data_IF_810278580127
#
_entry.id   IF_810278580127
#
_cell.length_a   1.000
_cell.length_b   1.000
_cell.length_c   1.000
_cell.angle_alpha   90.00
_cell.angle_beta   90.00
_cell.angle_gamma   90.00
#
_symmetry.space_group_name_H-M   'P 1'
#
loop_
_entity.id
_entity.type
_entity.pdbx_description
1 polymer ?
#
# COMPACT_ATOMS: atom_id res chain seq x y z
N UNK A 1 -12.50 -16.61 -3.15
CA UNK A 1 -13.58 -17.16 -3.58
C UNK A 1 -14.43 -15.74 -3.88
N UNK A 2 -14.73 -14.61 -3.16
CA UNK A 2 -15.70 -13.68 -3.52
C UNK A 2 -14.94 -12.91 -5.58
N UNK A 3 -14.04 -13.16 -5.93
CA UNK A 3 -13.59 -12.60 -7.05
C UNK A 3 -13.48 -13.67 -7.81
N UNK A 4 -13.58 -14.78 -7.41
CA UNK A 4 -13.62 -15.95 -8.60
C UNK A 4 -11.65 -16.26 -8.88
N UNK A 5 -11.19 -15.77 -7.88
CA UNK A 5 -9.07 -16.30 -8.38
C UNK A 5 -8.90 -17.79 -8.41
N UNK A 6 -8.55 -18.16 -8.79
CA UNK A 6 -7.70 -19.48 -9.20
C UNK A 6 -7.38 -19.29 -7.96
N UNK A 7 -6.14 -18.48 -7.55
CA UNK A 7 -5.83 -18.26 -5.89
C UNK A 7 -5.27 -17.57 -5.65
N UNK A 8 -4.45 -16.93 -4.44
CA UNK A 8 -4.20 -16.10 -4.28
C UNK A 8 -3.22 -15.37 -2.75
N UNK A 9 -2.63 -14.55 -2.76
CA UNK A 9 -1.85 -14.34 -1.34
C UNK A 9 -1.90 -13.04 -1.14
N UNK A 10 -1.78 -12.66 0.61
CA UNK A 10 -2.05 -11.43 0.99
C UNK A 10 -0.91 -10.39 0.58
N UNK A 11 -1.37 -9.25 0.56
CA UNK A 11 -0.99 -8.09 -0.33
C UNK A 11 0.09 -7.41 0.73
N UNK A 12 0.64 -5.97 0.66
CA UNK A 12 1.24 -5.11 1.37
C UNK A 12 0.77 -5.05 2.72
N UNK A 13 1.56 -3.76 2.94
CA UNK A 13 1.07 -3.95 4.51
C UNK A 13 -0.24 -2.61 4.61
N UNK A 14 -0.76 -3.45 6.13
CA UNK A 14 -1.64 -1.77 7.03
C UNK A 14 -1.53 -1.35 8.06
N UNK A 15 -2.38 -0.71 8.13
CA UNK A 15 -2.59 -0.10 9.58
C UNK A 15 -3.49 -1.30 10.42
N UNK A 16 -2.37 -1.96 11.17
CA UNK A 16 -2.46 -2.85 12.33
C UNK A 16 -2.37 -3.02 13.70
N UNK A 17 -1.40 -1.62 14.36
CA UNK A 17 -0.53 -2.10 15.42
C UNK A 17 -1.46 -1.62 16.52
N UNK A 18 -2.77 -1.02 16.28
CA UNK A 18 -3.84 -0.60 16.74
C UNK A 18 -5.26 -0.78 16.78
N UNK A 19 -5.86 -2.01 17.37
CA UNK A 19 -6.67 -2.63 17.23
C UNK A 19 -8.09 -1.46 16.74
N UNK A 20 -8.19 -0.25 17.86
CA UNK A 20 -9.24 0.43 18.31
C UNK A 20 -8.73 2.22 17.53
N UNK A 21 -7.91 1.91 16.15
CA UNK A 21 -7.69 2.98 15.57
C UNK A 21 -9.25 3.25 14.29
N UNK A 22 -9.54 4.13 14.16
CA UNK A 22 -10.62 3.90 13.00
C UNK A 22 -9.89 3.64 11.51
N UNK A 23 -8.42 3.94 11.74
CA UNK A 23 -7.70 3.38 10.50
C UNK A 23 -7.38 2.13 10.33
N UNK A 24 -7.95 1.18 11.37
CA UNK A 24 -7.25 -0.52 11.59
C UNK A 24 -7.91 -0.95 10.41
N UNK A 25 -6.58 -1.66 9.67
CA UNK A 25 -6.85 -2.34 8.68
C UNK A 25 -7.04 -1.59 7.23
N UNK A 26 -6.57 -0.25 7.05
CA UNK A 26 -6.80 0.28 6.00
C UNK A 26 -4.88 0.28 5.34
N UNK A 27 -4.72 0.18 4.44
CA UNK A 27 -3.77 -0.03 3.32
C UNK A 27 -2.22 1.02 3.95
N UNK A 28 -1.60 0.16 3.97
CA UNK A 28 0.12 1.50 4.80
C UNK A 28 0.91 1.20 3.46
N UNK A 29 1.18 1.92 2.25
CA UNK A 29 1.57 2.30 1.07
C UNK A 29 0.87 2.39 0.03
N UNK A 30 2.70 2.07 -0.77
CA UNK A 30 2.01 2.28 -2.56
C UNK A 30 0.69 1.29 -2.81
N UNK A 31 -0.21 2.00 -3.69
CA UNK A 31 -1.74 1.20 -4.09
C UNK A 31 -1.83 1.22 -4.86
N UNK A 32 -1.97 0.80 -6.35
CA UNK A 32 -2.26 1.33 -7.69
C UNK A 32 -3.37 -0.01 -7.97
N UNK A 33 -4.87 0.15 -8.51
CA UNK A 33 -5.16 -1.11 -8.90
C UNK A 33 -5.84 -0.12 -10.10
N UNK A 34 -6.18 -0.99 -11.34
CA UNK A 34 -6.86 -0.54 -12.69
C UNK A 34 -6.38 1.26 -12.72
N UNK A 35 -5.24 1.45 -12.59
CA UNK A 35 -4.92 2.59 -12.54
C UNK A 35 -5.54 3.39 -11.79
N UNK A 36 -5.78 3.10 -11.05
CA UNK A 36 -6.64 3.89 -9.61
C UNK A 36 -5.82 3.96 -8.66
N UNK A 37 -4.97 5.45 -8.12
CA UNK A 37 -4.33 5.75 -6.90
C UNK A 37 -5.37 5.49 -6.04
N UNK A 38 -4.75 4.62 -5.32
CA UNK A 38 -5.85 3.90 -3.77
C UNK A 38 -5.00 4.88 -2.39
N UNK A 39 -3.62 4.11 -2.64
CA UNK A 39 -2.96 4.66 -1.45
C UNK A 39 -1.63 5.11 -2.02
N UNK A 40 -0.83 6.16 -0.97
CA UNK A 40 0.38 6.70 -1.65
C UNK A 40 1.93 6.05 -1.52
N UNK A 41 2.47 6.37 -1.80
CA UNK A 41 4.26 5.98 -1.39
C UNK A 41 4.35 6.20 -0.11
N UNK A 42 5.18 5.45 0.49
CA UNK A 42 5.23 5.43 2.02
C UNK A 42 6.69 5.42 2.06
N UNK A 43 7.84 5.05 3.14
CA UNK A 43 8.91 4.92 3.59
C UNK A 43 9.38 3.66 3.08
N UNK A 44 8.53 2.79 1.93
CA UNK A 44 8.79 2.03 1.35
C UNK A 44 9.55 2.57 0.21
N UNK A 45 10.95 2.30 0.01
CA UNK A 45 12.03 2.46 -1.03
C UNK A 45 11.48 1.41 -2.87
N UNK A 46 10.78 0.27 -2.57
CA UNK A 46 10.72 -0.28 -3.58
C UNK A 46 9.13 -0.46 -3.58
N UNK A 47 8.62 -0.57 -4.76
CA UNK A 47 7.38 -1.36 -4.96
C UNK A 47 7.11 -2.24 -6.31
N UNK A 48 6.20 -3.07 -6.16
CA UNK A 48 6.27 -3.93 -7.42
C UNK A 48 4.93 -3.55 -8.54
N UNK A 49 5.53 -3.55 -9.92
CA UNK A 49 4.92 -2.83 -10.92
C UNK A 49 4.21 -4.59 -11.40
N UNK A 50 3.09 -4.18 -12.00
CA UNK A 50 2.18 -5.52 -12.62
C UNK A 50 1.69 -4.47 -13.98
N UNK A 51 2.48 -4.48 -14.92
CA UNK A 51 2.32 -3.89 -16.57
C UNK A 51 1.29 -5.19 -17.20
N UNK A 52 0.46 -4.85 -17.74
CA UNK A 52 -0.66 -5.35 -18.81
C UNK A 52 -1.00 -4.90 -19.67
N UNK A 53 -0.18 -6.21 -20.91
CA UNK A 53 0.33 -5.93 -21.58
C UNK A 53 -1.06 -6.00 -22.90
N UNK A 54 -1.01 -5.42 -24.09
CA UNK A 54 -2.50 -5.61 -24.85
C UNK A 54 -2.66 -6.83 -25.42
N UNK A 55 -2.02 -7.86 -25.34
CA UNK A 55 -2.38 -9.31 -25.24
C UNK A 55 -2.56 -10.43 -23.95
N UNK A 56 -2.82 -9.11 -22.77
CA UNK A 56 -2.97 -9.76 -21.74
C UNK A 56 -1.85 -10.47 -20.92
N UNK A 57 -0.66 -10.41 -21.33
CA UNK A 57 0.09 -10.52 -20.43
C UNK A 57 0.55 -9.65 -19.51
N UNK A 58 0.57 -10.43 -18.34
CA UNK A 58 1.65 -9.04 -17.01
C UNK A 58 2.91 -9.28 -17.00
N UNK A 59 3.47 -8.36 -16.87
CA UNK A 59 5.10 -8.35 -16.78
C UNK A 59 5.48 -7.55 -15.81
N UNK A 60 6.24 -8.10 -14.46
CA UNK A 60 6.76 -7.47 -13.38
C UNK A 60 7.75 -7.04 -13.40
N UNK A 61 7.89 -5.72 -12.55
CA UNK A 61 8.97 -5.13 -12.33
C UNK A 61 9.37 -4.55 -11.08
N UNK A 62 10.20 -4.26 -10.56
CA UNK A 62 10.71 -2.96 -9.43
C UNK A 62 10.40 -1.45 -9.96
N UNK A 63 9.77 -0.99 -8.93
CA UNK A 63 9.97 0.30 -9.32
C UNK A 63 10.10 1.42 -7.60
N UNK A 64 11.19 2.05 -7.76
CA UNK A 64 10.87 3.10 -6.73
C UNK A 64 10.02 4.55 -6.93
N UNK A 65 8.74 4.23 -6.27
CA UNK A 65 7.98 5.35 -6.72
C UNK A 65 7.80 6.58 -5.81
N UNK A 66 7.74 8.07 -6.61
CA UNK A 66 7.76 8.97 -5.39
C UNK A 66 6.74 9.75 -6.12
N UNK A 67 5.42 10.50 -5.14
CA UNK A 67 4.20 10.95 -5.77
C UNK A 67 4.70 12.55 -5.07
N UNK A 68 4.17 13.16 -6.50
CA UNK A 68 3.68 14.45 -5.48
C UNK A 68 2.28 15.16 -6.05
N UNK A 69 1.59 15.26 -4.76
CA UNK A 69 0.45 15.84 -5.25
C UNK A 69 0.04 17.56 -4.99
N UNK A 70 -0.60 18.04 -6.10
CA UNK A 70 -0.64 19.61 -6.14
C UNK A 70 -2.16 19.88 -6.21
N UNK A 71 -2.95 20.29 -5.09
CA UNK A 71 -3.81 21.07 -5.27
C UNK A 71 -3.66 22.79 -6.09
N UNK A 72 -4.33 22.64 -7.36
CA UNK A 72 -4.00 23.66 -8.78
C UNK A 72 -4.99 24.84 -8.05
N UNK A 73 -4.84 26.19 -8.56
CA UNK A 73 -6.56 26.76 -7.81
C UNK A 73 -6.03 28.05 -8.98
N UNK A 74 -7.47 28.24 -9.75
CA UNK A 74 -6.96 29.59 -10.67
C UNK A 74 -7.14 31.25 -10.14
N UNK A 75 -6.22 31.14 -10.79
CA UNK A 75 -5.64 32.51 -10.30
C UNK A 75 -5.12 32.56 -8.80
N UNK A 76 -4.25 31.89 -8.54
CA UNK A 76 -3.75 31.89 -7.57
C UNK A 76 -2.23 30.76 -7.47
N UNK A 77 -1.68 31.28 -6.72
CA UNK A 77 -0.14 29.94 -6.23
C UNK A 77 -0.32 28.75 -5.73
N UNK A 78 -0.54 27.34 -6.14
CA UNK A 78 -0.56 26.13 -5.99
C UNK A 78 0.07 25.61 -4.60
N UNK A 79 -0.93 24.65 -4.05
CA UNK A 79 -0.64 24.31 -2.64
C UNK A 79 0.14 22.23 -2.88
N UNK A 80 1.00 22.47 -2.60
CA UNK A 80 2.08 21.33 -2.43
C UNK A 80 1.22 20.20 -1.25
N UNK A 81 0.26 19.27 -1.60
CA UNK A 81 -0.33 18.47 -0.32
C UNK A 81 1.19 17.29 -0.21
N UNK A 82 1.12 17.08 1.10
CA UNK A 82 2.18 16.08 2.04
C UNK A 82 1.20 14.52 1.79
N UNK A 83 0.04 14.77 0.97
CA UNK A 83 -0.28 13.49 0.83
C UNK A 83 -1.91 13.33 -0.01
N UNK A 84 -1.81 11.87 0.15
CA UNK A 84 -3.31 11.92 -0.04
C UNK A 84 -4.12 10.23 0.65
N UNK A 85 -5.23 10.46 0.86
CA UNK A 85 -5.92 9.29 1.14
C UNK A 85 -5.70 8.58 2.33
N UNK A 86 -5.39 9.20 3.68
CA UNK A 86 -4.03 8.46 4.46
C UNK A 86 -5.02 9.81 5.77
N UNK A 87 -4.78 8.90 6.90
CA UNK A 87 -4.61 9.87 8.44
C UNK A 87 -4.33 11.33 7.81
N UNK A 88 -4.65 12.83 8.52
CA UNK A 88 -4.01 14.03 8.18
C UNK A 88 -3.18 14.26 10.05
N UNK A 89 -2.13 14.38 10.04
CA UNK A 89 -1.26 14.61 10.81
C UNK A 89 -1.07 15.94 11.19
N UNK A 90 -0.21 16.72 12.40
CA UNK A 90 0.40 17.95 12.16
C UNK A 90 0.97 18.28 11.41
N UNK A 91 0.58 19.53 10.45
CA UNK A 91 1.31 20.30 9.38
C UNK A 91 1.14 19.61 7.91
N UNK A 92 0.44 18.69 7.99
CA UNK A 92 -0.08 17.76 7.09
C UNK A 92 -0.87 19.02 6.06
N UNK A 93 -0.93 18.77 4.18
CA UNK A 93 -2.10 18.88 3.44
C UNK A 93 -2.58 17.69 3.12
N UNK A 94 -3.86 16.90 3.12
CA UNK A 94 -3.96 15.67 2.66
C UNK A 94 -4.98 15.71 0.98
N UNK A 95 -5.27 15.45 0.62
CA UNK A 95 -6.41 15.06 -0.44
C UNK A 95 -7.34 14.25 -0.13
N UNK A 96 -8.37 14.13 0.17
CA UNK A 96 -8.97 12.91 0.45
C UNK A 96 -10.25 12.60 -0.99
N UNK A 97 -9.68 11.73 -1.76
CA UNK A 97 -10.92 11.36 -2.94
C UNK A 97 -11.93 10.35 -2.86
N UNK A 98 -13.26 9.80 -2.85
CA UNK A 98 -13.81 9.05 -2.77
C UNK A 98 -13.75 7.59 -2.36
N UNK A 99 -12.43 7.21 -2.89
CA UNK A 99 -12.10 6.07 -2.74
C UNK A 99 -11.66 5.88 -0.84
N UNK A 100 -11.17 7.07 -0.65
CA UNK A 100 -10.88 7.06 0.56
C UNK A 100 -11.77 6.15 2.19
N UNK A 101 -12.92 7.03 1.77
CA UNK A 101 -14.06 6.57 2.56
C UNK A 101 -15.52 7.62 2.30
N UNK A 102 -16.55 7.65 2.75
CA UNK A 102 -17.73 8.69 2.78
C UNK A 102 -17.53 9.83 3.53
N UNK A 103 -16.30 9.93 4.37
CA UNK A 103 -15.86 11.55 5.25
C UNK A 103 -14.67 11.49 5.03
N UNK A 104 -14.01 12.53 5.38
CA UNK A 104 -12.23 12.58 5.49
C UNK A 104 -11.79 12.08 6.42
N UNK A 105 -12.39 11.48 7.88
CA UNK A 105 -11.96 11.16 9.35
C UNK A 105 -11.20 11.80 9.91
N UNK A 106 -10.89 13.15 9.35
CA UNK A 106 -9.81 14.05 9.89
C UNK A 106 -10.51 14.67 11.31
N UNK A 107 -9.87 14.64 12.45
CA UNK A 107 -10.19 15.69 13.80
C UNK A 107 -10.60 17.06 13.19
N UNK A 108 -10.92 17.86 13.81
CA UNK A 108 -11.88 18.98 13.80
C UNK A 108 -10.52 20.33 13.81
N UNK A 109 -9.59 19.93 14.50
CA UNK A 109 -8.86 20.91 14.53
C UNK A 109 -7.62 21.65 12.95
N UNK A 110 -8.42 21.07 12.45
CA UNK A 110 -7.42 21.37 10.59
C UNK A 110 -9.06 22.47 10.19
N UNK A 111 -8.73 22.94 8.89
CA UNK A 111 -9.54 23.53 7.45
C UNK A 111 -9.96 22.45 6.57
N UNK A 112 -10.45 22.42 6.16
CA UNK A 112 -11.13 21.46 4.77
C UNK A 112 -11.82 22.49 4.06
N UNK A 113 -10.98 21.92 3.13
CA UNK A 113 -11.68 22.86 1.59
C UNK A 113 -12.91 21.34 0.56
N UNK A 114 -13.55 21.81 0.69
CA UNK A 114 -14.99 20.57 -0.10
C UNK A 114 -14.82 21.33 -1.72
N UNK A 115 -14.62 20.50 -2.36
CA UNK A 115 -14.69 20.59 -4.06
C UNK A 115 -15.30 19.73 -4.63
N UNK A 116 -16.07 20.32 -5.57
CA UNK A 116 -17.44 19.49 -6.51
C UNK A 116 -17.10 19.89 -7.76
N UNK A 117 -17.02 18.70 -8.96
CA UNK A 117 -17.19 19.38 -10.20
C UNK A 117 -16.37 20.18 -10.25
N UNK A 118 -15.09 20.47 -9.84
CA UNK A 118 -13.62 21.23 -9.80
C UNK A 118 -13.90 22.62 -9.71
N UNK A 119 -15.42 22.85 -8.72
CA UNK A 119 -14.92 23.85 -7.83
C UNK A 119 -15.23 23.69 -6.07
N UNK A 120 -14.73 24.96 -5.58
CA UNK A 120 -14.80 24.93 -4.43
C UNK A 120 -16.42 25.02 -3.94
N UNK A 121 -16.73 24.43 -2.82
CA UNK A 121 -18.42 24.71 -2.67
C UNK A 121 -18.16 24.89 -0.78
N UNK A 122 -17.43 24.83 -0.13
CA UNK A 122 -17.14 24.75 1.70
C UNK A 122 -16.02 25.05 1.67
N UNK A 123 -15.57 25.94 2.59
CA UNK A 123 -13.94 26.10 3.60
C UNK A 123 -14.78 25.80 4.68
N UNK A 124 -14.62 25.08 5.53
CA UNK A 124 -14.84 24.46 7.09
C UNK A 124 -13.62 24.80 7.73
N UNK A 125 -13.99 25.24 8.92
CA UNK A 125 -12.83 24.83 10.21
C UNK A 125 -13.74 24.57 11.39
N UNK A 126 -13.10 24.10 12.58
CA UNK A 126 -13.57 23.58 13.89
C UNK A 126 -14.31 22.58 13.53
N UNK A 127 -14.96 21.95 12.35
CA UNK A 127 -16.55 21.45 12.52
C UNK A 127 -15.92 19.41 12.02
N UNK A 128 -16.80 18.73 12.74
CA UNK A 128 -16.27 17.19 12.32
C UNK A 128 -16.14 16.87 10.53
N UNK A 129 -15.55 15.89 10.59
CA UNK A 129 -15.46 15.68 8.89
C UNK A 129 -16.29 15.89 7.56
N UNK A 130 -15.77 16.56 6.97
CA UNK A 130 -16.50 16.75 4.98
C UNK A 130 -16.92 15.54 5.13
N UNK A 131 -17.76 15.58 4.36
CA UNK A 131 -18.31 14.49 3.33
C UNK A 131 -17.63 14.84 1.99
N UNK A 132 -16.98 13.59 1.35
CA UNK A 132 -16.58 13.47 0.22
C UNK A 132 -17.09 13.18 -0.88
N UNK A 133 -17.49 15.01 -1.90
CA UNK A 133 -18.55 14.72 -3.08
C UNK A 133 -18.09 13.63 -3.87
N UNK A 134 -18.79 12.96 -4.39
CA UNK A 134 -18.68 11.81 -5.56
C UNK A 134 -18.01 12.20 -6.65
N UNK A 135 -18.04 13.74 -6.89
CA UNK A 135 -17.50 13.76 -8.22
C UNK A 135 -16.43 14.75 -7.42
N UNK A 136 -15.72 14.73 -6.83
CA UNK A 136 -15.02 15.30 -6.36
C UNK A 136 -13.63 15.15 -5.32
N UNK A 137 -13.14 16.14 -4.22
CA UNK A 137 -12.43 15.80 -3.65
C UNK A 137 -12.57 16.83 -2.12
N UNK A 138 -12.01 16.30 -1.39
CA UNK A 138 -11.29 17.50 -0.09
C UNK A 138 -10.01 17.57 0.02
N UNK A 139 -9.58 18.87 0.36
CA UNK A 139 -8.41 19.14 1.05
C UNK A 139 -8.65 19.09 2.50
N UNK A 140 -7.71 18.96 2.77
CA UNK A 140 -7.62 18.80 4.77
C UNK A 140 -6.47 19.64 5.23
N UNK A 141 -6.21 20.45 5.42
CA UNK A 141 -4.55 20.73 6.35
C UNK A 141 -4.96 21.14 7.59
N UNK A 142 -3.29 21.07 8.63
CA UNK A 142 -2.80 21.70 9.70
C UNK A 142 -1.95 22.22 9.22
N UNK A 143 -1.61 23.32 10.34
CA UNK A 143 -0.41 24.37 9.56
C UNK A 143 -0.13 25.56 8.89
N UNK A 144 1.07 25.56 8.04
CA UNK A 144 1.22 26.72 7.16
C UNK A 144 0.24 26.53 6.26
N UNK A 145 -0.57 25.48 5.73
CA UNK A 145 -1.06 25.14 4.73
C UNK A 145 -2.72 25.83 5.04
N UNK A 146 -2.99 24.94 6.41
CA UNK A 146 -4.24 25.57 6.79
C UNK A 146 -4.58 27.39 6.97
N UNK A 147 -3.89 27.94 6.84
CA UNK A 147 -3.84 29.45 7.08
C UNK A 147 -4.02 29.73 5.03
N UNK A 148 -3.45 28.69 4.18
CA UNK A 148 -3.76 29.05 2.83
C UNK A 148 -5.32 28.96 2.74
N UNK A 149 -5.83 27.38 2.62
CA UNK A 149 -7.17 27.14 2.76
C UNK A 149 -8.14 28.03 3.43
N UNK A 150 -7.86 28.28 4.42
CA UNK A 150 -8.65 29.82 4.87
C UNK A 150 -9.02 30.62 3.94
N UNK A 151 -7.97 31.60 3.10
CA UNK A 151 -8.30 32.43 2.42
C UNK A 151 -8.95 32.11 1.13
N UNK A 152 -9.67 30.38 0.96
CA UNK A 152 -10.14 30.61 -0.48
C UNK A 152 -11.47 30.91 -0.50
N UNK A 153 -11.95 30.66 -1.85
CA UNK A 153 -13.39 31.25 -2.10
C UNK A 153 -14.08 30.32 -2.91
N UNK A 154 -15.24 30.45 -1.95
CA UNK A 154 -16.53 29.39 -2.67
C UNK A 154 -16.57 29.72 -4.14
N UNK A 155 -16.62 28.80 -5.49
CA UNK A 155 -16.97 29.27 -6.51
C UNK A 155 -15.57 28.87 -7.57
N UNK A 156 -14.15 29.11 -6.35
CA UNK A 156 -13.33 29.22 -7.35
C UNK A 156 -12.64 27.50 -7.94
N UNK A 157 -12.48 27.38 -9.28
CA UNK A 157 -12.01 26.56 -10.16
C UNK A 157 -10.72 26.30 -9.63
N UNK A 158 -10.87 24.92 -8.99
CA UNK A 158 -9.70 24.18 -8.74
C UNK A 158 -9.56 22.47 -9.28
N UNK A 159 -8.62 22.65 -9.32
CA UNK A 159 -8.33 20.80 -9.72
C UNK A 159 -6.97 19.94 -8.68
N UNK A 160 -7.12 18.75 -8.89
CA UNK A 160 -6.19 17.88 -7.95
C UNK A 160 -4.89 16.97 -9.17
N UNK A 161 -3.39 17.34 -9.08
CA UNK A 161 -2.51 16.78 -9.73
C UNK A 161 -1.85 16.02 -9.40
N UNK A 162 -1.71 14.85 -10.30
CA UNK A 162 -0.75 13.61 -9.15
C UNK A 162 0.44 13.18 -10.23
N UNK A 163 1.94 13.58 -9.46
CA UNK A 163 3.19 13.65 -10.20
C UNK A 163 3.84 12.39 -9.69
N UNK A 164 3.41 11.11 -10.25
CA UNK A 164 4.09 9.85 -10.21
C UNK A 164 5.18 9.85 -10.85
N UNK A 165 6.25 9.67 -10.09
CA UNK A 165 7.89 9.43 -11.02
C UNK A 165 8.55 7.98 -9.96
N UNK A 166 9.34 7.23 -11.42
CA UNK A 166 10.01 6.35 -10.83
C UNK A 166 11.57 6.74 -10.12
N UNK A 167 11.76 7.11 -8.93
CA UNK A 167 13.35 8.28 -8.92
C UNK A 167 14.15 6.72 -9.38
N UNK A 168 14.59 5.75 -9.44
CA UNK A 168 15.55 4.94 -9.72
C UNK A 168 15.71 5.18 -11.05
N UNK A 169 15.01 6.03 -12.46
CA UNK A 169 15.51 6.01 -13.87
C UNK A 169 14.73 7.63 -14.14
N UNK A 170 14.07 7.66 -13.41
CA UNK A 170 13.58 9.72 -12.96
C UNK A 170 12.50 9.52 -14.46
N UNK A 171 11.63 8.67 -14.64
CA UNK A 171 10.62 8.67 -15.42
C UNK A 171 9.31 8.58 -14.91
N UNK A 172 8.06 8.61 -15.21
CA UNK A 172 6.47 9.06 -14.93
C UNK A 172 6.65 7.65 -15.05
N UNK A 173 5.34 6.84 -13.72
CA UNK A 173 4.80 5.82 -13.76
C UNK A 173 3.52 6.13 -13.98
N UNK A 174 3.14 5.03 -15.46
CA UNK A 174 1.68 5.91 -15.96
C UNK A 174 0.71 4.34 -14.75
N UNK A 175 0.15 5.49 -14.61
CA UNK A 175 -1.81 4.50 -14.10
C UNK A 175 -2.38 3.59 -15.16
N UNK A 176 -2.67 4.35 -16.70
CA UNK A 176 -3.44 3.48 -17.06
C UNK A 176 -2.57 1.90 -17.19
N UNK A 177 -3.43 0.31 -17.29
CA UNK A 177 -2.91 -0.75 -17.95
C UNK A 177 -1.77 -0.99 -16.48
N UNK A 178 -1.94 -0.45 -15.39
CA UNK A 178 -0.85 -0.79 -14.26
C UNK A 178 -1.40 -0.95 -13.01
N UNK A 179 -0.77 -1.76 -12.66
CA UNK A 179 -1.04 -2.23 -10.97
C UNK A 179 0.14 -1.80 -10.23
N UNK A 180 0.26 -1.41 -8.74
CA UNK A 180 1.17 -1.24 -8.21
C UNK A 180 1.08 -1.59 -6.64
N UNK A 181 1.74 -2.01 -6.01
CA UNK A 181 1.78 -2.60 -4.66
C UNK A 181 3.04 -2.30 -3.49
N UNK A 182 3.35 -1.82 -2.69
CA UNK A 182 4.30 -2.07 -1.75
C UNK A 182 4.33 -2.77 -0.64
N UNK A 183 5.39 -2.95 -0.19
CA UNK A 183 5.49 -3.88 1.17
C UNK A 183 6.94 -3.63 1.19
N UNK A 184 8.08 -4.84 1.15
CA UNK A 184 9.47 -4.78 1.25
C UNK A 184 9.79 -5.65 3.16
N UNK A 185 11.16 -5.71 2.76
CA UNK A 185 11.85 -4.92 2.06
C UNK A 185 12.06 -5.86 0.42
N UNK A 186 13.06 -5.02 -0.53
CA UNK A 186 13.43 -6.09 -1.12
C UNK A 186 14.68 -6.92 -1.32
N UNK A 187 14.67 -7.99 -0.99
CA UNK A 187 15.43 -9.03 -0.60
C UNK A 187 16.26 -9.79 -1.61
N UNK A 188 16.26 -9.99 -2.93
CA UNK A 188 17.15 -10.30 -3.94
C UNK A 188 16.99 -9.47 -5.37
N UNK A 189 18.00 -9.02 -6.09
CA UNK A 189 17.82 -8.46 -7.11
C UNK A 189 19.27 -8.44 -8.24
N UNK A 190 19.07 -8.86 -9.51
CA UNK A 190 20.45 -9.83 -9.96
C UNK A 190 20.77 -11.22 -9.66
N UNK A 191 19.88 -11.86 -9.19
CA UNK A 191 20.32 -13.36 -8.41
C UNK A 191 20.72 -12.84 -7.34
N UNK A 192 21.36 -11.80 -6.54
CA UNK A 192 22.09 -11.71 -5.19
C UNK A 192 21.24 -11.02 -4.44
N UNK A 193 21.23 -11.65 -3.10
CA UNK A 193 20.66 -11.03 -2.31
C UNK A 193 21.13 -9.45 -1.64
N UNK A 194 19.98 -8.28 -1.61
CA UNK A 194 20.13 -7.14 -1.28
C UNK A 194 20.70 -6.28 -0.31
N UNK A 195 22.11 -5.77 -0.40
CA UNK A 195 22.89 -5.28 0.90
C UNK A 195 22.23 -4.48 1.11
N UNK A 196 22.11 -4.54 2.70
CA UNK A 196 21.19 -2.93 3.83
C UNK A 196 19.63 -3.06 3.21
N UNK A 197 19.04 -3.91 2.44
CA UNK A 197 17.97 -3.54 2.24
C UNK A 197 17.49 -2.14 1.77
N UNK A 198 18.33 -1.91 0.68
CA UNK A 198 18.33 -0.86 -0.33
C UNK A 198 17.15 0.64 0.13
N UNK A 199 17.25 1.52 0.69
CA UNK A 199 16.25 2.35 1.31
C UNK A 199 15.24 1.87 2.76
N UNK A 200 15.42 1.27 2.93
CA UNK A 200 14.49 0.30 4.19
C UNK A 200 15.74 0.38 5.09
N UNK A 201 16.20 1.37 6.10
CA UNK A 201 17.16 1.05 7.22
C UNK A 201 16.31 0.76 8.78
N UNK A 202 15.29 0.78 8.30
CA UNK A 202 14.43 0.43 9.52
C UNK A 202 14.31 -1.35 9.88
N UNK A 203 14.71 -1.66 8.85
CA UNK A 203 14.81 -3.49 8.34
C UNK A 203 15.99 -3.69 8.99
N UNK A 204 17.17 -3.33 8.47
CA UNK A 204 17.98 -3.59 9.21
C UNK A 204 18.38 -3.89 10.65
N UNK A 205 17.78 -2.82 11.48
CA UNK A 205 18.02 -2.86 13.08
C UNK A 205 16.71 -3.61 13.75
N UNK A 206 15.81 -4.41 12.78
CA UNK A 206 14.65 -4.78 13.40
C UNK A 206 14.89 -6.17 13.84
N UNK A 207 14.81 -6.60 15.19
CA UNK A 207 14.11 -8.43 15.25
C UNK A 207 13.34 -8.96 14.07
N UNK A 208 12.60 -8.48 13.63
CA UNK A 208 11.85 -8.80 12.87
C UNK A 208 12.40 -9.82 11.42
N UNK A 209 13.48 -8.94 11.21
CA UNK A 209 14.27 -9.15 10.05
C UNK A 209 15.35 -10.86 10.31
N UNK A 210 15.53 -10.72 11.54
CA UNK A 210 16.80 -12.26 11.75
C UNK A 210 15.76 -13.18 12.99
N UNK A 211 14.75 -12.86 12.83
CA UNK A 211 13.97 -13.22 13.67
C UNK A 211 13.28 -14.56 12.48
N UNK A 212 12.67 -15.45 13.28
CA UNK A 212 12.20 -16.44 12.13
C UNK A 212 10.41 -15.84 12.17
N UNK A 213 10.16 -16.06 11.10
CA UNK A 213 8.38 -15.77 11.08
C UNK A 213 7.77 -16.49 9.79
N UNK A 214 6.45 -16.59 10.18
CA UNK A 214 5.60 -16.70 8.95
C UNK A 214 6.03 -15.52 7.67
N UNK A 215 6.08 -15.98 6.25
CA UNK A 215 6.56 -14.85 5.45
C UNK A 215 5.42 -14.67 4.10
N UNK A 216 5.47 -13.88 3.16
CA UNK A 216 4.93 -13.62 2.13
C UNK A 216 5.84 -12.85 1.61
N UNK A 217 5.76 -13.34 0.22
CA UNK A 217 6.92 -12.70 -1.09
C UNK A 217 6.55 -13.47 -2.35
N UNK A 218 6.70 -12.39 -3.71
CA UNK A 218 6.84 -12.43 -4.63
C UNK A 218 7.95 -12.40 -5.21
N UNK A 219 8.51 -13.37 -6.28
CA UNK A 219 9.34 -13.64 -7.09
C UNK A 219 9.23 -13.63 -8.01
N UNK A 220 10.52 -13.74 -9.09
CA UNK A 220 10.29 -13.91 -10.07
C UNK A 220 11.91 -14.10 -11.02
N UNK A 221 12.23 -15.42 -12.07
CA UNK A 221 12.76 -15.76 -12.68
C UNK A 221 13.33 -13.96 -13.90
N UNK A 222 14.98 -14.59 -14.09
CA UNK A 222 15.37 -13.52 -14.81
C UNK A 222 14.70 -13.02 -16.25
N UNK A 223 14.66 -13.91 -16.88
CA UNK A 223 13.56 -13.54 -18.09
C UNK A 223 12.35 -13.60 -17.65
N UNK A 224 12.05 -13.58 -16.80
CA UNK A 224 10.48 -13.05 -15.94
C UNK A 224 9.29 -13.90 -17.14
N UNK A 225 9.34 -15.12 -16.85
CA UNK A 225 8.74 -16.18 -17.62
C UNK A 225 7.63 -16.87 -16.48
N UNK A 226 8.52 -16.78 -15.24
CA UNK A 226 7.80 -17.35 -13.95
C UNK A 226 7.83 -16.36 -13.21
N UNK A 227 6.89 -16.75 -12.64
CA UNK A 227 6.43 -15.38 -11.20
C UNK A 227 5.90 -16.43 -10.40
N UNK A 228 6.64 -16.45 -9.04
CA UNK A 228 6.56 -17.17 -7.73
C UNK A 228 5.71 -16.16 -6.52
N UNK A 229 4.74 -16.97 -6.54
CA UNK A 229 3.41 -16.49 -4.99
C UNK A 229 3.92 -17.38 -3.88
N UNK A 230 4.84 -17.21 -2.86
CA UNK A 230 5.46 -17.69 -2.23
C UNK A 230 4.71 -17.32 -0.51
N UNK A 231 4.26 -18.30 0.09
CA UNK A 231 3.88 -18.28 1.67
C UNK A 231 4.73 -19.60 2.07
N UNK A 232 5.45 -18.93 3.68
CA UNK A 232 5.97 -19.96 4.80
C UNK A 232 5.32 -19.72 6.05
N UNK A 233 4.94 -20.68 6.68
CA UNK A 233 4.08 -20.64 7.36
C UNK A 233 5.31 -20.66 8.61
N UNK A 234 4.92 -20.20 10.22
CA UNK A 234 5.70 -20.42 11.01
C UNK A 234 5.00 -19.80 12.52
N UNK A 235 6.12 -19.56 13.24
CA UNK A 235 5.58 -19.43 14.80
C UNK A 235 5.05 -20.36 15.49
N UNK A 236 4.93 -21.82 14.77
CA UNK A 236 4.22 -23.21 14.91
C UNK A 236 5.52 -24.18 15.03
N UNK A 237 5.86 -24.56 16.50
CA UNK A 237 6.95 -25.32 17.01
C UNK A 237 7.17 -26.56 16.22
N UNK A 238 5.97 -27.30 16.24
CA UNK A 238 5.40 -28.55 15.79
C UNK A 238 5.46 -28.46 14.16
N UNK A 239 5.31 -27.83 13.48
CA UNK A 239 5.01 -27.40 12.21
C UNK A 239 5.38 -27.05 11.82
N UNK A 240 6.16 -25.72 11.23
CA UNK A 240 7.04 -24.74 11.27
C UNK A 240 7.45 -23.42 11.82
N UNK A 241 9.19 -23.52 12.48
CA UNK A 241 9.33 -22.24 12.92
C UNK A 241 9.40 -20.87 11.73
N UNK A 242 9.43 -21.20 10.32
CA UNK A 242 9.13 -19.98 9.57
C UNK A 242 10.51 -19.78 9.15
N UNK A 243 11.09 -18.63 8.66
CA UNK A 243 12.27 -17.91 7.85
C UNK A 243 12.59 -16.91 8.62
N UNK A 244 13.63 -16.68 8.52
CA UNK A 244 14.07 -15.06 8.49
C UNK A 244 14.68 -14.88 7.20
N UNK A 245 14.29 -12.86 7.15
CA UNK A 245 14.34 -12.33 5.60
C UNK A 245 15.63 -12.96 4.67
N UNK A 246 16.98 -13.34 5.30
CA UNK A 246 18.23 -14.00 4.61
C UNK A 246 17.73 -15.58 4.13
N UNK A 247 16.80 -16.33 5.30
CA UNK A 247 16.95 -17.44 4.83
C UNK A 247 16.06 -18.03 3.76
N UNK A 248 14.82 -16.88 3.53
CA UNK A 248 13.79 -16.69 2.50
C UNK A 248 14.74 -16.37 1.23
N UNK A 249 15.44 -15.37 1.38
CA UNK A 249 16.47 -14.38 0.26
C UNK A 249 17.06 -15.77 -0.31
N UNK A 250 18.08 -16.88 0.28
CA UNK A 250 18.93 -18.03 -0.04
C UNK A 250 17.69 -18.54 -0.65
N UNK A 251 16.56 -19.36 -0.11
CA UNK A 251 15.72 -20.50 -0.48
C UNK A 251 15.17 -19.96 -2.07
N UNK A 252 14.36 -18.54 -2.30
CA UNK A 252 13.93 -18.50 -3.28
C UNK A 252 15.14 -18.11 -4.28
N UNK A 253 16.42 -17.40 -4.30
CA UNK A 253 17.26 -17.52 -4.99
C UNK A 253 17.85 -19.19 -5.71
N UNK A 254 17.51 -20.45 -4.98
CA UNK A 254 17.95 -21.89 -5.25
C UNK A 254 16.92 -22.34 -6.15
N UNK A 255 15.52 -21.81 -5.85
CA UNK A 255 14.39 -22.05 -6.85
C UNK A 255 14.47 -21.29 -7.88
N UNK A 256 15.55 -20.45 -8.01
CA UNK A 256 15.95 -20.04 -9.31
C UNK A 256 15.39 -18.60 -9.70
N UNK A 257 14.81 -17.78 -8.20
CA UNK A 257 14.24 -16.66 -8.32
C UNK A 257 15.53 -15.62 -8.65
N UNK A 258 15.34 -14.55 -10.10
CA UNK A 258 16.44 -13.61 -9.97
C UNK A 258 16.20 -11.95 -9.39
N UNK A 259 15.21 -12.17 -8.65
CA UNK A 259 14.38 -11.23 -7.78
C UNK A 259 13.17 -11.59 -6.34
N UNK A 260 13.59 -11.30 -5.67
CA UNK A 260 12.42 -11.48 -4.54
C UNK A 260 12.06 -10.12 -3.93
N UNK A 261 10.89 -9.93 -3.62
CA UNK A 261 10.25 -8.82 -3.14
C UNK A 261 9.08 -9.74 -1.86
N UNK A 262 9.86 -9.41 -0.42
CA UNK A 262 9.00 -9.10 0.52
C UNK A 262 7.54 -8.61 0.60
N UNK A 263 6.72 -9.21 1.31
CA UNK A 263 4.84 -8.75 1.50
C UNK A 263 4.54 -9.10 2.86
N UNK A 264 3.60 -8.15 2.91
CA UNK A 264 3.13 -8.34 4.70
C UNK A 264 3.20 -9.85 5.25
N UNK A 265 4.09 -10.25 6.20
CA UNK A 265 3.98 -11.65 6.69
C UNK A 265 3.39 -11.79 8.24
N UNK A 266 4.16 -12.88 9.13
CA UNK A 266 3.25 -12.90 10.35
C UNK A 266 1.89 -13.63 10.22
N UNK A 267 1.26 -13.33 11.24
CA UNK A 267 -0.15 -13.01 11.33
C UNK A 267 -1.10 -13.24 9.60
N UNK A 268 -0.35 -12.36 8.81
CA UNK A 268 -1.09 -11.81 7.97
C UNK A 268 -0.49 -13.01 6.33
N UNK A 269 -0.37 -14.16 6.43
CA UNK A 269 0.82 -15.39 5.87
C UNK A 269 -0.57 -15.87 5.34
N UNK A 270 -1.21 -15.75 4.12
CA UNK A 270 -2.14 -16.74 3.79
C UNK A 270 -2.11 -16.92 2.68
N UNK A 271 -2.45 -18.28 1.63
CA UNK A 271 -2.74 -18.68 0.63
C UNK A 271 -3.73 -19.29 0.48
N UNK A 272 -4.66 -19.00 -0.81
CA UNK A 272 -5.64 -19.46 -0.72
C UNK A 272 -5.30 -20.18 -2.19
N UNK A 273 -5.85 -21.79 -2.81
CA UNK A 273 -5.96 -22.24 -3.87
C UNK A 273 -7.10 -22.80 -4.14
N UNK A 274 -8.33 -22.41 -5.08
CA UNK A 274 -9.31 -23.02 -5.45
C UNK A 274 -10.54 -22.58 -4.45
N UNK A 275 -10.06 -21.20 -3.61
CA UNK A 275 -11.02 -20.76 -3.11
C UNK A 275 -10.32 -21.15 -1.32
N UNK A 276 -9.82 -22.37 -1.20
CA UNK A 276 -9.15 -22.86 -0.28
C UNK A 276 -7.61 -22.44 0.37
N UNK A 277 -7.46 -22.37 1.87
CA UNK A 277 -6.51 -21.89 2.36
C UNK A 277 -5.90 -23.32 2.68
N UNK A 278 -4.44 -22.97 2.15
CA UNK A 278 -3.68 -24.42 2.40
C UNK A 278 -2.53 -23.74 2.99
N UNK A 279 -2.28 -23.08 3.83
CA UNK A 279 -1.34 -22.91 4.92
C UNK A 279 -1.79 -22.64 6.00
N UNK A 280 -0.82 -22.80 7.15
CA UNK A 280 -1.44 -22.75 8.64
C UNK A 280 -1.14 -21.59 9.21
N UNK A 281 -2.52 -20.73 9.71
CA UNK A 281 -2.40 -19.25 10.41
C UNK A 281 -1.44 -19.45 11.83
N UNK A 282 -0.91 -18.08 11.89
CA UNK A 282 0.31 -17.94 13.26
C UNK A 282 -0.58 -17.68 14.22
N UNK A 283 -1.47 -16.72 13.61
CA UNK A 283 -2.63 -16.25 15.31
C UNK A 283 -3.18 -16.95 15.65
N UNK A 284 -3.19 -16.77 16.98
CA UNK A 284 -4.04 -17.56 17.63
C UNK A 284 -5.32 -16.62 18.56
N UNK A 285 -6.49 -16.98 18.57
CA UNK A 285 -7.94 -16.42 19.04
C UNK A 285 -7.39 -16.87 20.40
N UNK A 286 -7.21 -16.13 22.04
CA UNK A 286 -7.83 -16.64 23.03
C UNK A 286 -8.69 -16.72 23.20
N UNK A 287 -9.33 -17.73 23.84
CA UNK A 287 -10.44 -17.81 24.52
C UNK A 287 -10.69 -18.79 25.41
N UNK A 288 -11.69 -19.51 26.19
CA UNK A 288 -12.07 -19.97 27.48
C UNK A 288 -12.12 -21.56 27.00
N UNK A 289 -11.72 -22.03 25.73
CA UNK A 289 -11.93 -22.95 25.37
C UNK A 289 -10.19 -23.58 24.63
N UNK A 290 -9.05 -22.79 24.89
CA UNK A 290 -8.16 -22.58 24.04
C UNK A 290 -7.75 -22.01 22.99
N UNK A 291 -6.11 -21.66 22.21
CA UNK A 291 -6.48 -21.04 21.45
C UNK A 291 -6.27 -21.75 20.08
N UNK A 292 -7.30 -21.02 19.04
CA UNK A 292 -7.53 -21.13 17.69
C UNK A 292 -6.88 -20.87 16.62
N UNK A 293 -6.00 -21.64 15.66
CA UNK A 293 -5.72 -20.55 14.74
C UNK A 293 -6.50 -19.57 14.02
N UNK A 294 -6.26 -18.46 13.77
CA UNK A 294 -7.48 -17.66 12.88
C UNK A 294 -6.59 -16.59 11.79
N UNK A 295 -7.19 -16.71 10.71
CA UNK A 295 -7.36 -15.67 9.97
C UNK A 295 -7.32 -14.37 10.06
N UNK A 296 -6.60 -13.31 9.54
CA UNK A 296 -6.00 -12.30 10.26
C UNK A 296 -6.34 -11.64 8.50
N UNK A 297 -7.81 -10.60 9.06
CA UNK A 297 -8.00 -9.69 7.67
C UNK A 297 -7.32 -8.94 7.49
N UNK A 298 -7.04 -8.55 5.89
CA UNK A 298 -6.24 -7.77 5.42
C UNK A 298 -7.08 -6.81 4.16
N UNK A 299 -6.53 -5.64 3.75
CA UNK A 299 -7.00 -4.82 2.64
C UNK A 299 -6.76 -4.98 1.71
N UNK A 300 -5.54 -5.75 1.28
CA UNK A 300 -5.08 -6.10 -0.22
C UNK A 300 -4.44 -7.69 -0.11
N UNK A 301 -4.49 -8.21 -1.88
CA UNK A 301 -4.26 -9.41 -2.05
C UNK A 301 -3.81 -9.36 -3.26
N UNK A 302 -2.26 -10.59 -3.54
CA UNK A 302 -2.64 -10.74 -5.38
C UNK A 302 -3.17 -11.64 -5.74
N UNK A 303 -4.03 -11.73 -6.43
CA UNK A 303 -4.73 -12.26 -7.24
C UNK A 303 -4.32 -13.20 -8.31
N UNK A 304 -4.71 -14.45 -8.58
CA UNK A 304 -4.78 -15.11 -9.92
C UNK A 304 -5.69 -15.35 -10.29
N UNK A 305 -6.16 -15.61 -11.97
CA UNK A 305 -7.46 -15.23 -12.40
C UNK A 305 -6.76 -16.26 -13.49
N UNK A 306 -7.64 -17.52 -13.69
CA UNK A 306 -8.21 -18.07 -15.52
C UNK A 306 -8.15 -16.79 -16.24
N UNK A 307 -7.78 -17.18 -17.39
CA UNK A 307 -8.44 -16.53 -18.56
C UNK A 307 -9.59 -17.82 -18.63
#
# INVERSE_FOLDING_TARGET
KRHGALAGVNGGFSYSNNPWSIYHGDLRGFFVQDGQLISEPNDSAWAVQIKSTPNHRQVLSLVQPKLRVTFQIEGASDISCSGLNRERKDDDCIVYTPIWNRTTLADTSGVEVVVSAGEIKAVREGLPSAIIPPDGFVVSAKGAQAERLRKMHVGTSVAVAFDLMNIADGKHLPFKDHHYVSAGPLLVRGGKPVSEYEGHHWFHKSPFTHQRHPRTAIAWTENKREVMLVTVDGRQPDHSVGFTLPELADFLVKQGAHTVYNMDGGGSTTMAIGGEVVNHFSDVWGGRLGDKPIERRRCDALLLFSR
#
